data_IF_936913511622
#
_entry.id   IF_936913511622
#
_cell.length_a   1.000
_cell.length_b   1.000
_cell.length_c   1.000
_cell.angle_alpha   90.00
_cell.angle_beta   90.00
_cell.angle_gamma   90.00
#
_symmetry.space_group_name_H-M   'P 1'
#
loop_
_entity.id
_entity.type
_entity.pdbx_description
1 polymer ?
#
# COMPACT_ATOMS: atom_id res chain seq x y z
N UNK A 1 13.24 -22.70 8.55
CA UNK A 1 13.03 -21.48 7.97
C UNK A 1 11.84 -21.41 6.94
N UNK A 2 13.25 -21.97 6.03
CA UNK A 2 12.92 -22.05 3.93
C UNK A 2 11.41 -22.30 3.73
N UNK A 3 11.06 -23.55 4.84
CA UNK A 3 9.91 -23.96 4.25
C UNK A 3 8.67 -23.77 4.94
N UNK A 4 8.40 -23.05 6.03
CA UNK A 4 7.34 -22.20 6.61
C UNK A 4 7.41 -20.96 5.65
N UNK A 5 8.29 -20.30 5.49
CA UNK A 5 8.21 -18.86 4.50
C UNK A 5 7.58 -19.38 3.19
N UNK A 6 7.57 -20.35 2.64
CA UNK A 6 7.09 -21.00 1.35
C UNK A 6 5.79 -21.82 1.05
N UNK A 7 5.71 -22.24 2.58
CA UNK A 7 4.42 -22.39 2.70
C UNK A 7 3.45 -21.17 2.78
N UNK A 8 4.03 -20.26 3.87
CA UNK A 8 2.98 -19.32 3.72
C UNK A 8 2.88 -18.60 2.56
N UNK A 9 3.62 -18.04 1.99
CA UNK A 9 3.62 -18.00 0.60
C UNK A 9 2.63 -18.15 -0.52
N UNK A 10 2.68 -19.67 -0.58
CA UNK A 10 1.39 -20.62 -1.14
C UNK A 10 0.23 -20.16 -0.77
N UNK A 11 0.33 -19.89 0.57
CA UNK A 11 -1.35 -19.29 1.38
C UNK A 11 -1.41 -17.97 1.51
N UNK A 12 -0.73 -16.98 1.33
CA UNK A 12 -1.12 -15.25 0.98
C UNK A 12 -0.42 -15.19 -0.24
N UNK A 13 -1.03 -15.23 -1.37
CA UNK A 13 -0.66 -14.55 -2.54
C UNK A 13 -1.09 -13.26 -2.37
N UNK A 14 0.61 -12.58 -2.71
CA UNK A 14 0.32 -11.24 -2.73
C UNK A 14 0.81 -10.26 -4.07
N UNK A 15 -0.12 -9.50 -4.88
CA UNK A 15 -0.30 -8.98 -6.13
C UNK A 15 0.78 -7.36 -5.58
N UNK A 16 2.03 -7.38 -6.13
CA UNK A 16 2.65 -5.95 -6.04
C UNK A 16 2.88 -4.72 -7.05
N UNK A 17 2.12 -3.83 -6.82
CA UNK A 17 2.31 -2.72 -7.76
C UNK A 17 2.78 -1.57 -7.42
N UNK A 18 3.81 -0.84 -8.22
CA UNK A 18 5.04 -0.01 -7.57
C UNK A 18 4.41 1.33 -8.67
N UNK A 19 4.25 2.38 -7.90
CA UNK A 19 3.92 3.66 -8.49
C UNK A 19 5.18 4.00 -8.71
N UNK A 20 5.64 4.68 -10.27
CA UNK A 20 7.14 4.90 -10.77
C UNK A 20 6.25 5.87 -11.71
N UNK A 21 7.53 6.62 -12.58
CA UNK A 21 7.43 7.71 -13.71
C UNK A 21 8.56 7.40 -14.76
N UNK A 22 8.97 7.82 -15.36
CA UNK A 22 9.57 7.43 -17.01
C UNK A 22 10.63 7.77 -16.10
N UNK A 23 10.93 8.83 -15.49
CA UNK A 23 12.12 9.39 -14.87
C UNK A 23 12.82 8.41 -13.55
N UNK A 24 12.13 7.87 -13.22
CA UNK A 24 12.78 6.95 -12.02
C UNK A 24 12.70 5.25 -12.67
N UNK A 25 12.60 5.16 -13.71
CA UNK A 25 12.87 3.69 -14.24
C UNK A 25 14.19 3.16 -14.18
N UNK A 26 15.33 3.97 -14.06
CA UNK A 26 16.86 3.49 -14.35
C UNK A 26 17.20 4.06 -12.70
N UNK A 27 16.58 5.20 -12.00
CA UNK A 27 16.85 5.61 -10.50
C UNK A 27 16.52 4.99 -9.51
N UNK A 28 15.42 4.29 -9.53
CA UNK A 28 14.88 3.40 -8.56
C UNK A 28 13.92 2.54 -8.78
N UNK A 29 13.28 2.55 -9.79
CA UNK A 29 12.40 1.01 -9.82
C UNK A 29 13.28 -0.06 -10.14
N UNK A 30 14.72 0.03 -11.03
CA UNK A 30 15.68 -0.71 -10.89
C UNK A 30 16.03 -1.76 -9.78
N UNK A 31 16.13 -0.92 -8.74
CA UNK A 31 16.55 -1.62 -7.45
C UNK A 31 15.33 -2.08 -6.76
N UNK A 32 14.24 -1.49 -6.50
CA UNK A 32 13.05 -2.35 -6.39
C UNK A 32 12.96 -3.79 -7.42
N UNK A 33 12.98 -3.86 -8.23
CA UNK A 33 13.14 -4.96 -9.55
C UNK A 33 14.15 -5.77 -8.92
N UNK A 34 15.44 -5.78 -8.52
CA UNK A 34 16.65 -6.17 -8.13
C UNK A 34 16.42 -6.86 -6.80
N UNK A 35 15.51 -5.84 -6.20
CA UNK A 35 15.71 -6.49 -4.27
C UNK A 35 13.85 -7.17 -3.94
N UNK A 36 13.51 -6.70 -3.25
CA UNK A 36 12.13 -6.84 -2.68
C UNK A 36 11.20 -7.67 -3.30
N UNK A 37 10.82 -7.09 -4.71
CA UNK A 37 9.57 -7.08 -5.02
C UNK A 37 9.60 -8.36 -5.88
N UNK A 38 10.71 -9.51 -5.88
CA UNK A 38 10.98 -10.28 -6.55
C UNK A 38 10.12 -11.51 -5.26
N UNK A 39 9.83 -11.08 -4.24
CA UNK A 39 9.09 -11.86 -3.11
C UNK A 39 7.91 -11.76 -3.04
N UNK A 40 7.23 -11.14 -4.15
CA UNK A 40 5.84 -11.12 -4.23
C UNK A 40 4.83 -11.91 -5.32
N UNK A 41 4.30 -12.33 -5.30
CA UNK A 41 3.40 -13.78 -5.97
C UNK A 41 3.30 -13.11 -7.56
N UNK A 42 3.49 -12.18 -8.00
CA UNK A 42 3.13 -11.23 -9.19
C UNK A 42 3.77 -9.86 -8.73
N UNK A 43 4.02 -9.23 -9.16
CA UNK A 43 4.32 -7.64 -9.58
C UNK A 43 4.09 -7.07 -10.91
N UNK A 44 3.72 -5.53 -11.06
CA UNK A 44 4.08 -4.73 -12.11
C UNK A 44 4.05 -3.32 -11.77
N UNK A 45 4.89 -2.47 -12.34
CA UNK A 45 5.03 -1.10 -12.09
C UNK A 45 4.13 -0.25 -13.30
N UNK A 46 3.40 0.30 -11.60
CA UNK A 46 2.66 1.15 -12.66
C UNK A 46 3.12 2.67 -13.05
N UNK A 47 3.02 2.98 -14.39
CA UNK A 47 4.00 4.09 -14.70
C UNK A 47 3.78 5.23 -15.86
N UNK A 48 3.95 6.39 -16.40
CA UNK A 48 3.44 7.21 -17.46
C UNK A 48 4.18 6.32 -19.02
N UNK A 49 5.24 5.44 -18.65
CA UNK A 49 5.46 4.48 -20.11
C UNK A 49 5.76 3.22 -19.93
N UNK A 50 5.67 2.48 -20.59
CA UNK A 50 5.98 1.07 -20.98
C UNK A 50 7.24 0.81 -20.92
N UNK A 51 7.63 -0.26 -19.67
CA UNK A 51 9.04 -0.48 -20.30
C UNK A 51 9.19 -2.12 -19.61
N UNK A 52 8.97 -3.25 -20.92
CA UNK A 52 9.63 -4.98 -20.48
C UNK A 52 10.11 -4.98 -19.65
N UNK A 53 11.09 -4.25 -19.80
CA UNK A 53 12.53 -4.43 -19.13
C UNK A 53 12.19 -4.60 -17.32
N UNK A 54 11.47 -3.93 -16.90
CA UNK A 54 10.58 -3.13 -15.87
C UNK A 54 9.32 -3.75 -15.38
N UNK A 55 8.82 -5.11 -15.99
CA UNK A 55 7.42 -5.29 -16.65
C UNK A 55 6.73 -3.57 -15.98
N UNK A 56 6.99 -2.84 -16.66
CA UNK A 56 6.23 -1.30 -16.42
C UNK A 56 5.07 -1.21 -17.36
N UNK A 57 3.85 -0.72 -17.21
CA UNK A 57 2.25 -0.57 -17.84
C UNK A 57 2.35 0.53 -17.62
N UNK A 58 1.95 1.41 -18.77
CA UNK A 58 1.87 2.99 -19.45
C UNK A 58 0.00 2.91 -18.81
N UNK A 59 -0.43 3.95 -17.53
CA UNK A 59 -1.49 4.04 -17.46
C UNK A 59 -2.00 5.03 -18.33
N UNK A 60 -1.30 6.18 -19.33
CA UNK A 60 -1.78 6.79 -19.90
C UNK A 60 -2.36 7.94 -19.41
N UNK A 61 -1.27 8.45 -18.21
CA UNK A 61 -1.80 9.41 -17.16
C UNK A 61 -0.17 10.47 -17.08
N UNK A 62 -0.79 11.42 -17.03
CA UNK A 62 0.45 12.56 -16.57
C UNK A 62 1.32 12.44 -15.50
N UNK A 63 2.49 13.11 -15.39
CA UNK A 63 3.04 12.77 -14.68
C UNK A 63 2.83 13.63 -13.19
N UNK A 64 2.98 13.58 -12.01
CA UNK A 64 2.86 14.90 -11.34
C UNK A 64 2.01 14.24 -10.33
N UNK A 65 2.07 14.99 -8.97
CA UNK A 65 1.49 14.80 -8.02
C UNK A 65 -0.23 14.92 -7.66
N UNK A 66 -0.20 16.03 -8.36
CA UNK A 66 -1.54 15.92 -8.91
C UNK A 66 -2.47 15.14 -9.64
N UNK A 67 -1.95 13.88 -9.93
CA UNK A 67 -2.62 12.47 -11.12
C UNK A 67 -1.91 11.39 -10.25
N UNK A 68 -1.61 11.80 -8.94
CA UNK A 68 -1.53 10.18 -8.37
C UNK A 68 -2.58 9.86 -7.73
N UNK A 69 -4.02 10.38 -7.37
CA UNK A 69 -4.77 9.79 -7.26
C UNK A 69 -5.88 8.95 -8.89
N UNK A 70 -5.71 9.60 -9.56
CA UNK A 70 -6.17 9.25 -10.69
C UNK A 70 -4.73 8.02 -11.13
N UNK A 71 -3.99 8.11 -10.94
CA UNK A 71 -2.73 6.69 -11.51
C UNK A 71 -3.48 5.71 -10.97
N UNK A 72 -3.47 5.84 -9.68
CA UNK A 72 -4.00 4.80 -8.15
C UNK A 72 -5.00 4.01 -9.11
N UNK A 73 -6.17 4.99 -8.93
CA UNK A 73 -7.47 4.32 -9.70
C UNK A 73 -7.28 3.28 -10.72
N UNK A 74 -6.73 4.09 -11.72
CA UNK A 74 -6.20 3.32 -12.74
C UNK A 74 -5.14 2.00 -12.67
N UNK A 75 -4.51 2.07 -11.63
CA UNK A 75 -3.27 0.81 -11.39
C UNK A 75 -4.71 0.00 -11.10
N UNK A 76 -5.25 0.46 -9.86
CA UNK A 76 -6.14 -0.40 -9.40
C UNK A 76 -7.13 -1.38 -9.85
N UNK A 77 -7.95 -0.46 -11.08
CA UNK A 77 -8.95 -1.24 -12.03
C UNK A 77 -8.19 -1.72 -12.51
N UNK A 78 -6.98 -1.08 -13.24
CA UNK A 78 -6.31 -2.40 -14.11
C UNK A 78 -6.07 -4.06 -13.55
N UNK A 79 -5.45 -3.83 -12.38
CA UNK A 79 -5.27 -5.05 -11.75
C UNK A 79 -6.18 -6.14 -11.39
N UNK A 80 -7.31 -5.52 -10.81
CA UNK A 80 -9.06 -6.17 -10.71
C UNK A 80 -9.57 -6.50 -11.74
N UNK A 81 -9.04 -6.25 -13.07
CA UNK A 81 -9.92 -6.72 -14.58
C UNK A 81 -8.47 -7.33 -15.03
N UNK A 82 -7.65 -8.03 -14.41
CA UNK A 82 -6.84 -9.01 -15.05
C UNK A 82 -6.13 -9.62 -14.08
N UNK A 83 -6.37 -9.32 -12.74
CA UNK A 83 -5.53 -10.58 -12.28
C UNK A 83 -6.13 -10.42 -11.02
N UNK A 84 -7.46 -10.02 -9.98
CA UNK A 84 -8.33 -10.11 -8.90
C UNK A 84 -8.66 -11.10 -8.68
N UNK A 85 -8.64 -12.23 -9.41
CA UNK A 85 -9.02 -13.72 -8.81
C UNK A 85 -7.52 -14.79 -8.75
N UNK A 86 -6.73 -14.35 -9.04
CA UNK A 86 -5.38 -14.89 -8.63
C UNK A 86 -4.77 -14.95 -7.64
N UNK A 87 -4.99 -13.57 -6.93
CA UNK A 87 -4.21 -13.20 -5.76
C UNK A 87 -5.10 -12.67 -4.48
N UNK A 88 -4.55 -12.90 -3.47
CA UNK A 88 -5.66 -12.69 -2.22
C UNK A 88 -5.50 -11.14 -1.56
N UNK A 89 -4.12 -10.86 -1.85
CA UNK A 89 -3.88 -9.46 -1.41
C UNK A 89 -3.14 -8.43 -2.68
N UNK A 90 -3.30 -7.23 -2.24
CA UNK A 90 -2.90 -6.10 -3.27
C UNK A 90 -1.76 -4.56 -2.77
N UNK A 91 -1.08 -5.23 -2.89
CA UNK A 91 -0.06 -3.66 -1.80
C UNK A 91 -0.18 -2.71 -2.97
N UNK A 92 -0.22 -1.70 -2.92
CA UNK A 92 0.51 -0.20 -3.82
C UNK A 92 1.79 -0.24 -2.45
N UNK A 93 2.89 0.21 -3.30
CA UNK A 93 3.95 0.90 -2.76
C UNK A 93 4.51 2.03 -3.77
N UNK A 94 5.34 2.98 -2.93
CA UNK A 94 6.03 3.78 -4.41
C UNK A 94 7.14 3.24 -4.67
N UNK A 95 7.86 4.10 -5.44
CA UNK A 95 9.73 3.46 -6.24
C UNK A 95 10.85 3.95 -5.24
N UNK A 96 10.18 4.49 -3.77
CA UNK A 96 11.21 4.74 -2.68
C UNK A 96 10.52 4.31 -1.30
N UNK A 97 10.00 3.19 -1.48
CA UNK A 97 9.50 2.06 -0.44
C UNK A 97 10.17 1.23 -0.64
N UNK A 98 10.57 0.48 0.64
CA UNK A 98 11.26 -1.18 1.21
C UNK A 98 9.99 -1.97 1.33
N UNK A 99 9.83 -3.26 1.19
CA UNK A 99 8.94 -4.11 1.69
C UNK A 99 9.60 -5.16 2.56
N UNK A 100 9.31 -5.46 3.34
CA UNK A 100 9.97 -7.44 3.89
C UNK A 100 8.24 -8.03 3.95
N UNK A 101 8.28 -8.52 2.59
CA UNK A 101 7.07 -9.22 2.09
C UNK A 101 6.67 -10.14 2.67
N UNK A 102 8.05 -11.02 3.71
CA UNK A 102 8.13 -12.20 4.72
C UNK A 102 7.23 -12.09 5.73
N UNK A 103 7.33 -10.24 6.73
CA UNK A 103 6.81 -10.04 7.55
C UNK A 103 5.31 -8.86 7.38
N UNK A 104 5.24 -8.91 6.14
CA UNK A 104 3.46 -8.70 5.48
C UNK A 104 2.91 -9.78 5.41
N UNK A 105 3.35 -10.66 4.96
CA UNK A 105 2.56 -12.03 4.89
C UNK A 105 2.34 -12.71 6.39
N UNK A 106 2.59 -12.78 7.03
CA UNK A 106 2.97 -13.32 8.43
C UNK A 106 1.81 -12.06 9.18
N UNK A 107 2.03 -10.72 8.77
CA UNK A 107 0.37 -9.62 9.29
C UNK A 107 -0.47 -10.32 8.95
N UNK A 108 -0.83 -11.03 7.60
CA UNK A 108 -2.01 -11.52 6.79
C UNK A 108 -2.85 -12.43 6.97
N UNK A 109 -1.64 -13.64 7.38
CA UNK A 109 -2.09 -14.98 7.86
C UNK A 109 -3.66 -15.09 8.74
N UNK A 110 -3.48 -14.38 9.65
CA UNK A 110 -4.98 -14.37 10.52
C UNK A 110 -6.02 -13.53 9.74
N UNK A 111 -6.14 -13.18 8.18
CA UNK A 111 -6.98 -12.50 7.95
C UNK A 111 -7.50 -13.01 6.54
N UNK A 112 -9.18 -12.97 6.42
CA UNK A 112 -9.32 -13.97 5.16
C UNK A 112 -9.42 -12.78 4.33
N UNK A 113 -8.97 -13.30 2.65
CA UNK A 113 -9.22 -11.82 1.49
C UNK A 113 -10.58 -11.71 1.11
N UNK A 114 -11.46 -12.35 1.56
CA UNK A 114 -12.56 -12.28 1.34
C UNK A 114 -13.55 -11.50 2.80
N UNK A 115 -12.97 -10.40 3.11
CA UNK A 115 -13.13 -9.88 4.03
C UNK A 115 -13.00 -8.46 3.65
N UNK A 116 -13.58 -7.33 3.18
CA UNK A 116 -13.35 -6.09 3.05
C UNK A 116 -12.06 -4.75 3.66
N UNK A 117 -10.91 -5.37 3.95
CA UNK A 117 -10.55 -5.14 4.66
C UNK A 117 -9.35 -4.09 3.94
N UNK A 118 -8.60 -3.05 4.34
CA UNK A 118 -7.04 -2.73 3.64
C UNK A 118 -6.36 -2.28 5.18
N UNK A 119 -4.97 -2.40 4.73
CA UNK A 119 -4.13 -2.06 6.00
C UNK A 119 -3.13 -1.17 5.60
N UNK A 120 -2.33 -0.66 6.21
CA UNK A 120 -1.18 0.42 6.31
C UNK A 120 -0.39 0.95 7.50
N UNK A 121 0.21 2.36 7.32
CA UNK A 121 0.46 3.24 8.36
C UNK A 121 -0.94 4.02 8.50
N UNK A 122 -1.97 3.65 9.67
CA UNK A 122 -3.00 4.32 9.82
C UNK A 122 -2.81 6.32 10.31
N UNK A 123 -3.55 6.66 9.66
CA UNK A 123 -3.92 8.19 9.55
C UNK A 123 -5.49 8.45 9.97
N UNK A 124 -5.70 9.46 10.98
CA UNK A 124 -7.16 9.56 11.45
C UNK A 124 -7.86 11.14 10.87
N UNK A 125 -7.12 12.23 10.89
CA UNK A 125 -7.67 13.57 10.30
C UNK A 125 -8.28 13.78 9.13
N UNK A 126 -8.81 13.11 8.33
CA UNK A 126 -9.65 12.84 7.21
C UNK A 126 -10.60 11.95 6.80
N UNK A 127 -10.95 10.75 7.88
CA UNK A 127 -12.08 9.64 7.95
C UNK A 127 -12.44 9.23 9.22
N UNK A 128 -13.31 8.69 9.21
CA UNK A 128 -13.99 8.77 10.80
C UNK A 128 -12.77 7.14 11.23
N UNK A 129 -12.52 6.11 10.23
CA UNK A 129 -12.20 4.80 10.29
C UNK A 129 -10.69 4.74 10.21
N UNK A 130 -10.30 5.80 9.98
CA UNK A 130 -8.74 6.07 9.34
C UNK A 130 -8.28 5.95 7.94
N UNK A 131 -7.54 6.30 7.57
CA UNK A 131 -7.26 6.25 6.10
C UNK A 131 -5.08 5.66 6.05
N UNK A 132 -4.87 5.18 5.11
CA UNK A 132 -3.44 4.88 5.70
C UNK A 132 -2.31 5.40 4.45
N UNK A 133 -1.57 5.95 5.14
CA UNK A 133 -0.23 6.61 4.27
C UNK A 133 -0.05 6.35 2.83
N UNK A 134 -0.30 6.70 2.16
CA UNK A 134 0.42 6.43 0.47
C UNK A 134 1.61 5.95 0.07
N UNK A 135 2.86 7.02 0.89
CA UNK A 135 4.32 6.80 1.04
C UNK A 135 4.75 5.54 1.63
N UNK A 136 3.73 5.17 3.04
CA UNK A 136 4.63 3.94 3.57
C UNK A 136 3.70 2.46 3.07
N UNK A 137 3.03 2.78 1.97
CA UNK A 137 2.57 1.90 1.19
C UNK A 137 0.96 1.23 1.87
N UNK A 138 0.31 0.56 1.17
CA UNK A 138 -1.11 0.22 2.09
C UNK A 138 -1.51 -1.07 0.80
N UNK A 139 -2.14 -2.12 1.70
CA UNK A 139 -2.19 -3.57 0.65
C UNK A 139 -3.81 -3.89 1.11
N UNK A 140 -4.50 -3.62 0.21
CA UNK A 140 -6.01 -4.29 0.04
C UNK A 140 -6.74 -5.73 -0.10
N UNK A 141 -7.46 -6.37 0.65
CA UNK A 141 -7.80 -7.58 0.52
C UNK A 141 -8.49 -7.48 -1.04
N UNK A 142 -8.51 -8.79 -1.69
CA UNK A 142 -9.74 -9.21 -2.86
C UNK A 142 -10.93 -8.85 -2.53
N UNK A 143 -11.31 -8.92 -1.59
CA UNK A 143 -13.02 -8.12 -1.50
C UNK A 143 -13.16 -6.61 -1.37
N UNK A 144 -11.85 -5.81 -0.86
CA UNK A 144 -11.65 -4.85 -0.70
C UNK A 144 -11.54 -4.09 -2.29
N UNK A 145 -10.60 -4.28 -3.08
CA UNK A 145 -10.15 -4.13 -4.20
C UNK A 145 -11.52 -4.86 -5.43
N UNK A 146 -12.21 -5.71 -4.96
CA UNK A 146 -13.38 -6.08 -6.12
C UNK A 146 -14.58 -5.13 -5.75
N UNK A 147 -14.68 -4.19 -4.79
CA UNK A 147 -15.47 -3.04 -3.90
C UNK A 147 -15.12 -2.12 -4.17
N UNK A 148 -13.78 -1.84 -4.62
CA UNK A 148 -13.39 -0.39 -5.25
C UNK A 148 -13.45 -0.39 -6.47
N UNK A 149 -13.53 -1.41 -7.39
CA UNK A 149 -14.20 -1.40 -9.33
C UNK A 149 -15.45 -1.53 -9.28
N UNK A 150 -16.14 -2.05 -8.22
CA UNK A 150 -17.68 -2.76 -8.75
C UNK A 150 -18.80 -1.49 -7.95
N UNK A 151 -17.73 -1.14 -6.88
CA UNK A 151 -19.20 0.18 -6.18
C UNK A 151 -18.12 1.93 -6.56
N UNK A 152 -17.34 1.87 -6.46
CA UNK A 152 -16.36 2.89 -6.22
C UNK A 152 -15.90 3.52 -7.42
N UNK A 153 -15.05 2.95 -8.26
CA UNK A 153 -14.59 3.31 -9.60
C UNK A 153 -15.05 4.05 -10.94
N UNK A 154 -16.25 4.01 -10.89
CA UNK A 154 -17.73 4.60 -11.86
C UNK A 154 -18.18 5.67 -11.06
N UNK A 155 -18.29 5.84 -9.65
CA UNK A 155 -19.18 6.53 -8.65
C UNK A 155 -18.26 7.97 -8.33
N UNK A 156 -18.42 8.90 -9.32
CA UNK A 156 -18.09 10.10 -8.83
C UNK A 156 -18.29 10.84 -7.39
N UNK A 157 -19.24 10.62 -6.93
CA UNK A 157 -19.74 11.19 -5.53
C UNK A 157 -19.03 9.73 -4.34
N UNK A 158 -18.87 8.70 -4.55
CA UNK A 158 -18.32 7.87 -3.50
C UNK A 158 -16.69 8.21 -3.61
N UNK A 159 -15.99 7.88 -4.81
CA UNK A 159 -14.75 8.12 -5.39
C UNK A 159 -14.31 8.76 -6.02
N UNK A 160 -15.02 10.37 -5.84
CA UNK A 160 -14.19 11.71 -6.01
C UNK A 160 -12.83 11.79 -7.10
N UNK A 161 -12.86 12.08 -8.10
CA UNK A 161 -12.31 12.40 -9.30
C UNK A 161 -11.55 13.87 -8.77
N UNK A 162 -12.55 14.62 -8.96
CA UNK A 162 -12.27 16.10 -9.06
C UNK A 162 -12.43 16.95 -8.35
N UNK A 163 -10.93 17.71 -7.94
CA UNK A 163 -10.90 18.64 -6.77
C UNK A 163 -10.06 17.41 -5.76
N UNK A 164 -9.57 16.42 -6.24
CA UNK A 164 -9.31 15.87 -4.84
C UNK A 164 -7.36 16.03 -5.29
N UNK A 165 -6.88 16.39 -4.12
CA UNK A 165 -5.11 17.01 -3.96
C UNK A 165 -4.42 15.54 -3.38
N UNK A 166 -4.80 14.70 -2.93
CA UNK A 166 -4.02 13.96 -2.13
C UNK A 166 -4.57 12.30 -2.02
N UNK A 167 -4.01 11.53 -2.56
CA UNK A 167 -4.33 10.24 -3.17
C UNK A 167 -4.64 9.52 -2.29
N UNK A 168 -3.66 9.26 -1.19
CA UNK A 168 -4.55 8.25 0.01
C UNK A 168 -5.53 8.61 1.03
N UNK A 169 -5.71 10.25 0.89
CA UNK A 169 -7.05 10.65 1.50
C UNK A 169 -8.48 10.38 0.58
N UNK A 170 -7.93 9.96 -0.93
CA UNK A 170 -8.89 9.95 -1.38
C UNK A 170 -9.08 8.43 -1.23
N UNK A 171 -8.84 7.68 -1.53
CA UNK A 171 -8.82 6.31 -1.14
C UNK A 171 -9.02 5.71 0.34
N UNK A 172 -8.58 6.41 1.26
CA UNK A 172 -9.37 5.97 2.32
C UNK A 172 -10.76 6.41 2.39
N UNK A 173 -11.01 7.82 2.23
CA UNK A 173 -12.63 7.98 1.72
C UNK A 173 -13.50 7.22 1.10
N UNK A 174 -13.01 6.69 0.13
CA UNK A 174 -13.37 6.12 -1.23
C UNK A 174 -13.66 4.44 -0.80
N UNK A 175 -12.69 3.82 0.58
CA UNK A 175 -12.88 2.68 0.97
C UNK A 175 -13.62 2.62 2.02
N UNK A 176 -13.76 3.76 3.13
CA UNK A 176 -14.41 3.90 4.16
C UNK A 176 -16.35 4.33 3.30
N UNK A 177 -16.47 4.78 2.46
CA UNK A 177 -17.89 4.65 1.85
C UNK A 177 -18.52 3.71 1.19
N UNK A 178 -17.71 2.71 0.76
CA UNK A 178 -18.01 1.45 0.25
C UNK A 178 -18.13 0.65 1.01
N UNK A 179 -17.93 0.63 2.47
CA UNK A 179 -17.65 -0.47 3.56
C UNK A 179 -16.75 -1.07 3.61
N UNK A 180 -15.44 -0.46 2.78
CA UNK A 180 -13.91 -1.31 3.30
C UNK A 180 -13.54 -1.14 4.84
N UNK A 181 -13.27 -1.55 5.46
CA UNK A 181 -12.48 -1.53 6.59
C UNK A 181 -10.86 -1.54 7.23
N UNK A 182 -10.72 -0.45 7.61
CA UNK A 182 -9.12 0.02 7.75
C UNK A 182 -8.48 -0.28 9.40
N UNK A 183 -8.08 -1.71 8.86
CA UNK A 183 -7.55 -2.73 10.17
C UNK A 183 -5.87 -2.00 10.95
N UNK A 184 -6.11 -2.62 11.48
CA UNK A 184 -4.64 -2.44 12.44
C UNK A 184 -3.39 -3.22 12.60
N UNK A 185 -2.68 -2.75 11.94
CA UNK A 185 -1.20 -3.02 11.60
C UNK A 185 -0.55 -3.01 12.74
N UNK A 186 -0.69 -2.94 13.64
CA UNK A 186 0.51 -2.56 15.17
C UNK A 186 0.96 -4.47 15.75
N UNK A 187 1.80 -4.50 16.23
CA UNK A 187 2.18 -5.53 16.86
C UNK A 187 1.63 -5.68 17.52
N UNK A 188 1.82 -6.85 19.37
CA UNK A 188 1.38 -7.31 20.31
C UNK A 188 2.05 -6.53 21.37
N UNK A 189 2.71 -5.57 20.91
CA UNK A 189 3.57 -4.74 21.95
C UNK A 189 3.09 -3.08 21.49
N UNK A 190 2.04 -3.16 20.44
CA UNK A 190 1.49 -1.85 19.94
C UNK A 190 2.29 -1.15 19.18
N UNK A 191 3.70 -1.56 18.38
CA UNK A 191 4.27 -0.98 17.73
C UNK A 191 3.77 -1.13 16.12
N UNK A 192 4.19 -0.01 15.17
CA UNK A 192 3.93 -0.10 14.29
C UNK A 192 4.58 -0.80 12.94
N UNK A 193 4.08 -1.88 12.00
CA UNK A 193 4.30 -2.41 11.40
C UNK A 193 4.68 -1.53 9.97
N UNK A 194 4.03 -0.67 9.48
CA UNK A 194 4.33 0.27 8.25
C UNK A 194 4.91 1.36 8.82
N UNK A 195 5.29 1.91 8.21
CA UNK A 195 6.51 3.43 8.42
C UNK A 195 6.25 4.52 7.73
N UNK A 196 5.95 5.34 7.79
CA UNK A 196 6.08 6.90 6.54
C UNK A 196 7.22 7.41 6.23
N UNK A 197 7.97 7.18 7.19
CA UNK A 197 9.86 7.87 7.46
C UNK A 197 11.01 6.85 6.85
N UNK A 198 11.82 7.07 6.27
CA UNK A 198 13.26 6.71 5.90
C UNK A 198 13.63 5.95 6.80
N UNK A 199 14.34 4.75 6.69
CA UNK A 199 14.89 4.11 7.21
C UNK A 199 15.94 5.13 8.42
N UNK A 200 16.49 6.07 8.04
CA UNK A 200 17.45 7.29 8.71
C UNK A 200 16.81 7.40 9.88
N UNK A 201 15.40 8.44 9.63
CA UNK A 201 14.53 8.59 10.58
C UNK A 201 13.99 7.50 11.78
N UNK A 202 13.36 6.57 10.94
CA UNK A 202 13.33 5.25 12.14
C UNK A 202 14.70 4.81 12.83
N UNK A 203 15.55 4.54 12.60
CA UNK A 203 17.07 4.23 13.14
C UNK A 203 17.58 5.08 13.92
N UNK A 204 17.07 6.65 13.60
CA UNK A 204 17.40 7.52 15.01
C UNK A 204 16.43 7.72 16.45
N UNK A 205 15.22 7.00 16.02
CA UNK A 205 14.44 7.48 16.96
C UNK A 205 13.64 8.80 16.56
N UNK A 206 14.03 9.10 15.62
CA UNK A 206 13.63 11.11 15.53
C UNK A 206 12.48 11.14 14.71
N UNK A 207 11.28 11.16 15.41
CA UNK A 207 9.68 10.65 15.29
C UNK A 207 9.06 12.40 15.02
N UNK A 208 8.99 12.31 13.64
CA UNK A 208 8.29 14.25 13.50
C UNK A 208 7.12 14.15 13.83
N UNK A 209 6.70 15.45 14.33
CA UNK A 209 5.03 16.22 15.28
C UNK A 209 4.55 15.72 14.53
N UNK A 210 4.48 15.93 12.62
CA UNK A 210 3.78 15.80 12.31
C UNK A 210 2.54 14.41 11.72
N UNK A 211 4.18 13.13 12.20
CA UNK A 211 3.54 11.93 11.80
C UNK A 211 2.55 11.42 13.50
N UNK A 212 3.12 11.76 14.31
CA UNK A 212 2.44 11.71 15.96
C UNK A 212 1.10 12.34 16.03
N UNK A 213 0.83 13.60 15.53
CA UNK A 213 -0.20 14.05 15.38
C UNK A 213 -1.39 13.57 14.39
N UNK A 214 -0.85 13.02 13.44
CA UNK A 214 -1.79 12.40 12.54
C UNK A 214 -1.74 11.30 12.56
N UNK A 215 -1.28 10.23 13.37
CA UNK A 215 -1.59 8.69 13.80
C UNK A 215 -2.77 8.38 14.18
N UNK A 216 -3.36 7.61 13.67
CA UNK A 216 -4.87 6.81 14.45
C UNK A 216 -4.75 6.78 15.83
N UNK A 217 -3.36 6.39 16.07
CA UNK A 217 -3.34 5.13 17.66
C UNK A 217 -2.66 6.29 18.34
N UNK A 218 -3.13 6.75 20.01
CA UNK A 218 -2.58 7.34 20.52
C UNK A 218 -1.15 7.23 21.07
N UNK A 219 -0.04 7.10 20.96
CA UNK A 219 1.11 6.78 21.09
C UNK A 219 2.27 8.10 21.78
N UNK A 220 2.43 7.68 23.12
CA UNK A 220 3.67 8.67 24.24
C UNK A 220 4.38 8.69 22.87
N UNK A 221 5.22 9.73 22.77
CA UNK A 221 6.15 10.23 21.90
C UNK A 221 7.80 9.31 22.39
N UNK A 222 7.40 9.07 23.99
CA UNK A 222 8.48 8.23 24.51
C UNK A 222 8.20 7.01 24.22
N UNK A 223 7.55 6.20 23.58
CA UNK A 223 6.94 4.42 23.11
C UNK A 223 7.16 4.70 21.90
N UNK A 224 7.52 5.86 20.85
CA UNK A 224 7.89 5.18 19.76
C UNK A 224 8.95 4.59 19.46
N UNK A 225 9.22 3.28 18.75
CA UNK A 225 10.44 2.62 18.81
C UNK A 225 9.90 1.60 17.10
N UNK A 226 11.26 1.29 16.26
CA UNK A 226 10.63 0.55 15.12
C UNK A 226 10.13 -1.05 16.04
N UNK A 227 9.20 -1.90 15.33
CA UNK A 227 9.16 -3.18 15.28
C UNK A 227 10.03 -4.21 14.51
N UNK A 228 10.44 -5.19 15.54
CA UNK A 228 11.24 -5.94 14.82
C UNK A 228 10.87 -6.97 14.07
N UNK A 229 9.07 -7.00 13.71
CA UNK A 229 8.02 -7.04 12.65
C UNK A 229 7.86 -6.19 11.93
N UNK A 230 8.75 -5.23 11.42
CA UNK A 230 8.39 -4.24 10.74
C UNK A 230 8.19 -5.06 9.23
N UNK A 231 6.80 -4.63 8.25
CA UNK A 231 7.05 -4.91 6.99
C UNK A 231 6.97 -4.51 5.79
N UNK A 232 7.25 -2.38 6.09
CA UNK A 232 7.19 -1.76 5.31
C UNK A 232 7.82 -0.24 5.97
N UNK A 233 8.78 -0.01 5.47
CA UNK A 233 10.15 0.87 5.95
C UNK A 233 10.08 2.06 4.34
#
# INVERSE_FOLDING_TARGET
LVKVAKVIESKVRIFCWILTGKQNHERRAQHIKATWVKRCNKYLFMSSEENSSLPAHNLNISEGRKFLWMKTREAFKYIHDNYLNDYDWFLKADDDTYVIVENLRYLLVPYSPKEALHFGFKFRPFTKRGYHSGGAGYILSREALRRFASKGYSDDKICRVKGVSVEDVAMGKCLESIGVRAGDTRDQEGLHRFSPLSPELMISGSFPNWMVNMTYYNIPKSSWTCSSRSSLL
#
